data_IF_296874639699
#
_entry.id   IF_296874639699
#
_cell.length_a   1.000
_cell.length_b   1.000
_cell.length_c   1.000
_cell.angle_alpha   90.00
_cell.angle_beta   90.00
_cell.angle_gamma   90.00
#
_symmetry.space_group_name_H-M   'P 1'
#
loop_
_entity.id
_entity.type
_entity.pdbx_description
1 polymer ?
#
# COMPACT_ATOMS: atom_id res chain seq x y z
N UNK A 1 -14.75 9.62 4.60
CA UNK A 1 -14.28 9.01 6.13
C UNK A 1 -15.21 8.51 7.44
N UNK A 2 -15.56 8.14 8.09
CA UNK A 2 -16.40 7.65 9.38
C UNK A 2 -14.89 8.20 10.58
N UNK A 3 -14.60 9.25 11.56
CA UNK A 3 -14.06 9.97 12.77
C UNK A 3 -13.05 8.29 13.15
N UNK A 4 -14.34 6.87 13.02
CA UNK A 4 -13.74 6.13 13.77
C UNK A 4 -12.97 5.12 13.27
N UNK A 5 -12.69 5.36 12.06
CA UNK A 5 -12.00 4.33 10.13
C UNK A 5 -10.63 5.31 10.79
N UNK A 6 -10.87 6.81 10.47
CA UNK A 6 -9.79 7.74 11.12
C UNK A 6 -9.05 7.55 11.90
N UNK A 7 -9.22 7.10 13.37
CA UNK A 7 -8.96 6.78 14.57
C UNK A 7 -8.05 5.38 14.27
N UNK A 8 -8.88 4.40 13.84
CA UNK A 8 -8.36 3.27 13.56
C UNK A 8 -6.86 3.41 12.91
N UNK A 9 -6.99 3.85 11.59
CA UNK A 9 -5.56 3.85 10.71
C UNK A 9 -4.40 4.89 11.61
N UNK A 10 -5.02 5.63 12.29
CA UNK A 10 -3.98 6.59 13.19
C UNK A 10 -3.60 5.47 14.53
N UNK A 11 -4.24 4.89 14.80
CA UNK A 11 -3.45 3.57 15.97
C UNK A 11 -2.77 2.83 15.25
N UNK A 12 -2.71 2.14 14.10
CA UNK A 12 -1.86 1.27 13.47
C UNK A 12 -0.61 2.26 12.88
N UNK A 13 -0.44 3.39 12.47
CA UNK A 13 0.20 4.04 12.23
C UNK A 13 1.32 4.38 13.32
N UNK A 14 0.87 4.35 14.73
CA UNK A 14 1.52 4.61 15.67
C UNK A 14 2.20 3.41 16.40
N UNK A 15 1.35 2.21 16.33
CA UNK A 15 1.96 1.03 16.06
C UNK A 15 3.27 0.44 15.66
N UNK A 16 3.05 0.87 14.41
CA UNK A 16 3.79 0.36 13.56
C UNK A 16 5.44 1.30 13.51
N UNK A 17 5.43 2.57 13.90
CA UNK A 17 6.40 3.25 14.39
C UNK A 17 6.92 3.06 15.96
N UNK A 18 5.98 2.22 16.63
CA UNK A 18 6.67 2.12 17.86
C UNK A 18 7.05 0.89 17.70
N UNK A 19 6.93 -0.50 16.75
CA UNK A 19 7.83 -1.20 15.94
C UNK A 19 9.07 -0.46 15.69
N UNK A 20 8.95 -0.18 15.13
CA UNK A 20 10.74 0.67 14.48
C UNK A 20 10.73 1.17 15.26
N UNK A 21 10.90 1.75 16.28
CA UNK A 21 11.86 2.05 17.60
C UNK A 21 12.02 1.15 18.54
N UNK A 22 11.44 0.19 18.70
CA UNK A 22 11.65 -1.17 19.20
C UNK A 22 13.10 -1.68 18.45
N UNK A 23 13.12 -1.88 17.39
CA UNK A 23 13.77 -2.33 16.44
C UNK A 23 15.28 -1.50 16.51
N UNK A 24 15.00 -0.22 16.24
CA UNK A 24 16.30 0.14 16.20
C UNK A 24 17.35 0.22 17.60
N UNK A 25 16.19 0.36 18.95
CA UNK A 25 16.69 0.21 20.04
C UNK A 25 16.99 -1.05 20.43
N UNK A 26 16.74 -2.09 20.09
CA UNK A 26 17.48 -3.43 20.10
C UNK A 26 18.61 -3.49 19.08
N UNK A 27 18.98 -3.44 17.86
CA UNK A 27 19.99 -3.10 17.61
C UNK A 27 21.02 -2.21 18.11
N UNK A 28 20.53 -1.28 18.65
CA UNK A 28 21.57 -0.13 19.24
C UNK A 28 21.78 -0.89 20.92
N UNK A 29 20.81 -1.43 21.69
CA UNK A 29 21.73 -2.50 22.56
C UNK A 29 22.90 -2.98 22.32
N UNK A 30 22.81 -3.60 20.81
CA UNK A 30 23.35 -4.88 21.36
C UNK A 30 24.52 -4.56 19.86
N UNK A 31 24.94 -2.85 20.20
CA UNK A 31 26.10 -1.98 19.64
C UNK A 31 26.37 -2.84 17.71
N UNK A 32 24.94 -3.06 17.42
CA UNK A 32 25.03 -2.87 15.82
C UNK A 32 24.58 -2.09 14.94
N UNK A 33 25.50 -0.65 15.16
CA UNK A 33 25.64 -0.12 14.32
C UNK A 33 25.24 0.25 12.53
N UNK A 34 25.76 -0.81 12.26
CA UNK A 34 25.34 -1.20 10.65
C UNK A 34 23.96 -1.05 10.04
N UNK A 35 23.27 -2.18 11.18
CA UNK A 35 22.18 -2.68 10.93
C UNK A 35 21.18 -1.85 11.44
N UNK A 36 21.48 -0.65 12.93
CA UNK A 36 20.58 0.38 13.02
C UNK A 36 20.76 1.51 11.39
N UNK A 37 21.43 1.67 10.38
CA UNK A 37 21.61 2.62 9.37
C UNK A 37 21.37 2.14 8.95
N UNK A 38 21.03 0.55 8.63
CA UNK A 38 20.08 0.04 7.07
C UNK A 38 18.69 -0.37 7.43
N UNK A 39 18.28 -0.43 8.86
CA UNK A 39 17.14 -0.09 8.90
C UNK A 39 16.44 1.08 8.88
N UNK A 40 17.24 2.41 8.80
CA UNK A 40 16.59 3.09 9.48
C UNK A 40 16.79 3.81 7.89
N UNK A 41 17.68 3.76 7.41
CA UNK A 41 17.67 3.78 5.56
C UNK A 41 16.73 2.91 4.83
N UNK A 42 16.23 1.95 5.16
CA UNK A 42 15.07 0.82 4.48
C UNK A 42 13.47 1.75 5.31
N UNK A 43 13.19 2.71 5.75
CA UNK A 43 12.21 3.32 6.58
C UNK A 43 12.09 4.29 5.95
N UNK A 44 13.33 4.86 5.91
CA UNK A 44 13.59 6.36 4.38
C UNK A 44 12.53 5.60 3.22
N UNK A 45 13.39 4.69 2.69
CA UNK A 45 12.80 4.29 0.91
C UNK A 45 11.25 3.73 1.33
N UNK A 46 10.47 3.18 2.45
CA UNK A 46 9.46 2.76 3.03
C UNK A 46 8.47 4.15 2.71
N UNK A 47 9.22 5.29 3.24
CA UNK A 47 7.97 6.73 3.81
C UNK A 47 8.11 7.34 1.96
N UNK A 48 9.09 7.05 1.57
CA UNK A 48 9.78 8.10 0.15
C UNK A 48 8.47 7.29 -0.68
N UNK A 49 8.51 5.88 -0.75
CA UNK A 49 7.55 5.16 -2.20
C UNK A 49 6.14 5.39 -1.44
N UNK A 50 5.86 6.01 -0.25
CA UNK A 50 3.96 6.47 0.46
C UNK A 50 4.31 7.76 -0.16
N UNK A 51 5.06 8.78 -0.44
CA UNK A 51 5.00 9.68 -0.80
C UNK A 51 3.85 10.44 -1.84
N UNK A 52 3.98 9.21 -3.14
CA UNK A 52 3.07 9.21 -4.16
C UNK A 52 1.14 9.47 -4.11
N UNK A 53 1.51 8.46 -2.59
CA UNK A 53 0.03 8.97 -2.35
C UNK A 53 -0.55 10.04 -1.68
N UNK A 54 0.04 10.68 -0.41
CA UNK A 54 0.13 12.10 -0.30
C UNK A 54 0.34 13.14 -1.01
N UNK A 55 0.52 12.80 -2.29
CA UNK A 55 0.56 14.00 -3.76
C UNK A 55 -0.34 13.77 -4.71
N UNK A 56 -1.11 12.68 -4.64
CA UNK A 56 -2.33 13.02 -5.07
C UNK A 56 -3.41 14.22 -4.55
N UNK A 57 -4.21 14.82 -6.23
CA UNK A 57 -4.55 16.34 -6.10
C UNK A 57 -6.49 15.68 -5.37
N UNK A 58 -6.30 14.62 -4.75
CA UNK A 58 -7.25 13.33 -4.38
C UNK A 58 -7.23 13.47 -2.84
N UNK A 59 -7.70 14.02 -1.72
CA UNK A 59 -7.75 13.43 0.03
C UNK A 59 -8.20 12.09 -0.45
N UNK A 60 -9.57 11.80 -1.10
CA UNK A 60 -10.31 10.84 -0.65
C UNK A 60 -9.30 9.71 -1.15
N UNK A 61 -9.05 9.61 -2.63
CA UNK A 61 -8.09 8.27 -3.22
C UNK A 61 -7.09 8.40 -2.42
N UNK A 62 -6.48 8.92 -1.85
CA UNK A 62 -5.07 9.00 -0.83
C UNK A 62 -5.57 8.18 0.10
N UNK A 63 -6.63 8.39 0.67
CA UNK A 63 -6.92 8.11 2.07
C UNK A 63 -7.32 6.24 1.83
N UNK A 64 -8.05 6.08 0.79
CA UNK A 64 -8.67 4.62 0.61
C UNK A 64 -7.70 3.80 -0.14
N UNK A 65 -6.34 4.36 -0.74
CA UNK A 65 -4.96 3.79 -1.24
C UNK A 65 -4.17 3.68 -0.14
N UNK A 66 -4.40 4.30 0.88
CA UNK A 66 -3.08 4.25 2.33
C UNK A 66 -4.17 3.43 3.28
N UNK A 67 -5.71 3.10 3.31
CA UNK A 67 -6.18 2.16 4.08
C UNK A 67 -5.70 0.57 3.45
N UNK A 68 -6.41 0.60 2.20
CA UNK A 68 -5.53 -0.72 1.10
C UNK A 68 -4.53 -0.68 1.59
N UNK A 69 -3.06 -0.16 1.50
CA UNK A 69 -1.75 -0.48 1.88
C UNK A 69 -1.38 -1.26 3.61
N UNK A 70 -2.49 -0.49 4.54
CA UNK A 70 -1.95 -0.72 6.03
C UNK A 70 -2.77 -2.41 5.66
N UNK A 71 -4.14 -2.45 5.27
CA UNK A 71 -5.06 -3.64 5.69
C UNK A 71 -3.71 -4.80 4.80
N UNK A 72 -3.56 -4.58 3.70
CA UNK A 72 -2.33 -5.77 2.84
C UNK A 72 -0.97 -5.98 3.86
N UNK A 73 -0.26 -5.25 4.54
CA UNK A 73 0.89 -5.20 5.41
C UNK A 73 -0.09 -5.86 6.85
N UNK A 74 -1.11 -6.24 7.05
CA UNK A 74 -1.60 -7.17 8.39
C UNK A 74 -1.27 -8.35 8.18
N UNK A 75 -1.64 -8.48 6.53
CA UNK A 75 -1.56 -9.65 5.72
C UNK A 75 -0.26 -10.47 4.94
N UNK A 76 0.92 -9.47 5.52
CA UNK A 76 2.61 -9.74 5.19
C UNK A 76 2.65 -9.11 3.60
N UNK A 77 1.47 -8.51 3.30
CA UNK A 77 1.66 -7.93 1.38
C UNK A 77 1.94 -6.18 1.90
N UNK A 78 3.31 -5.67 0.75
CA UNK A 78 3.71 -4.72 0.60
C UNK A 78 3.12 -3.89 -0.65
N UNK A 79 2.25 -2.82 -0.37
CA UNK A 79 1.71 -2.48 -1.77
C UNK A 79 2.76 -1.44 -2.06
N UNK A 80 2.76 -1.14 -3.24
CA UNK A 80 3.77 0.09 -4.06
C UNK A 80 2.69 0.59 -5.22
N UNK A 81 2.41 1.55 -4.80
CA UNK A 81 1.70 2.38 -5.68
C UNK A 81 2.12 3.31 -6.71
N UNK A 82 1.53 3.08 -8.10
CA UNK A 82 2.16 3.94 -9.28
C UNK A 82 0.63 4.85 -9.51
N UNK A 83 0.06 5.99 -9.46
CA UNK A 83 -0.53 6.39 -9.92
C UNK A 83 -0.50 7.57 -10.89
N UNK A 84 -1.19 7.47 -12.28
CA UNK A 84 -1.05 8.79 -13.14
C UNK A 84 -2.61 9.18 -13.35
N UNK A 85 -2.46 10.72 -13.05
CA UNK A 85 -3.58 11.79 -12.97
C UNK A 85 -5.05 11.20 -13.26
N UNK A 86 -5.21 11.01 -12.27
CA UNK A 86 -7.15 10.49 -11.98
C UNK A 86 -8.10 11.60 -11.43
N UNK A 87 -9.04 11.91 -12.90
CA UNK A 87 -9.95 12.90 -12.29
C UNK A 87 -10.98 12.13 -10.95
N UNK A 88 -11.99 12.78 -10.41
CA UNK A 88 -12.61 13.05 -9.36
C UNK A 88 -13.82 11.46 -9.79
N UNK A 89 -14.31 10.93 -10.60
CA UNK A 89 -15.23 10.08 -10.88
C UNK A 89 -14.61 9.21 -11.33
N UNK A 90 -12.91 8.78 -11.18
CA UNK A 90 -12.57 7.75 -11.75
C UNK A 90 -11.60 7.32 -10.03
N UNK A 91 -11.72 8.43 -9.06
CA UNK A 91 -11.62 7.88 -8.10
C UNK A 91 -12.82 6.90 -7.34
N UNK A 92 -13.91 7.89 -7.44
CA UNK A 92 -15.24 7.25 -6.78
C UNK A 92 -14.94 5.46 -7.36
N UNK A 93 -15.02 5.23 -8.50
CA UNK A 93 -15.02 3.81 -8.73
C UNK A 93 -13.92 2.79 -8.65
N UNK A 94 -12.28 3.36 -8.60
CA UNK A 94 -11.93 2.64 -7.50
C UNK A 94 -11.98 2.60 -5.95
N UNK A 95 -12.92 3.32 -5.49
CA UNK A 95 -12.86 2.91 -3.65
C UNK A 95 -14.28 1.94 -3.76
N UNK A 96 -15.05 1.91 -4.62
CA UNK A 96 -15.95 0.78 -5.07
C UNK A 96 -15.37 -0.62 -5.03
N UNK A 97 -14.24 -0.55 -6.05
CA UNK A 97 -13.94 -2.21 -5.14
C UNK A 97 -12.76 -2.61 -4.66
N UNK A 98 -13.17 -3.52 -3.94
CA UNK A 98 -12.74 -4.43 -2.92
C UNK A 98 -11.27 -5.37 -3.44
N UNK A 99 -10.12 -3.97 -3.46
CA UNK A 99 -9.24 -4.29 -3.41
C UNK A 99 -8.10 -5.34 -2.75
N UNK A 100 -8.55 -5.32 -1.93
CA UNK A 100 -8.21 -5.94 -0.54
C UNK A 100 -8.37 -7.68 -0.60
N UNK A 101 -9.52 -7.83 -1.37
CA UNK A 101 -10.33 -9.67 -1.31
C UNK A 101 -9.36 -9.77 -2.95
N UNK A 102 -9.35 -8.72 -4.01
CA UNK A 102 -8.22 -9.29 -5.10
C UNK A 102 -6.82 -9.31 -4.53
N UNK A 103 -6.52 -8.74 -3.50
CA UNK A 103 -4.82 -8.48 -3.11
C UNK A 103 -4.80 -10.55 -2.49
N UNK A 104 -5.73 -10.33 -1.72
CA UNK A 104 -5.71 -12.00 -1.07
C UNK A 104 -5.94 -12.74 -1.79
N UNK A 105 -7.02 -13.03 -2.88
CA UNK A 105 -7.38 -14.22 -3.90
C UNK A 105 -5.77 -14.33 -4.70
N UNK A 106 -4.85 -13.06 -4.58
CA UNK A 106 -3.68 -13.41 -5.52
C UNK A 106 -2.43 -13.82 -5.04
N UNK A 107 -2.37 -13.72 -3.87
CA UNK A 107 -1.70 -13.88 -3.14
C UNK A 107 -1.69 -15.49 -2.11
N UNK A 108 -2.96 -15.66 -2.28
CA UNK A 108 -2.74 -16.96 -1.57
C UNK A 108 -2.97 -17.51 -0.37
N UNK A 109 -2.65 -18.80 0.62
CA UNK A 109 -2.13 -19.00 1.40
C UNK A 109 -0.45 -18.87 1.55
N UNK A 110 -0.29 -18.59 0.58
CA UNK A 110 1.40 -19.56 0.43
C UNK A 110 2.38 -17.85 0.42
N UNK A 111 1.76 -16.74 1.44
CA UNK A 111 2.59 -15.96 1.85
C UNK A 111 3.52 -16.53 2.74
N UNK A 112 4.60 -17.35 2.70
CA UNK A 112 5.93 -17.77 3.46
C UNK A 112 7.07 -16.57 3.99
N UNK A 113 6.95 -15.69 2.53
CA UNK A 113 7.86 -14.39 2.06
C UNK A 113 7.08 -13.16 1.82
N UNK A 114 8.11 -11.80 2.61
CA UNK A 114 7.22 -10.67 1.84
C UNK A 114 6.77 -10.39 0.30
N UNK A 115 5.66 -10.46 0.35
CA UNK A 115 4.58 -10.17 -0.78
C UNK A 115 4.79 -8.97 -1.43
N UNK A 116 5.28 -8.80 -2.63
CA UNK A 116 5.11 -7.01 -2.78
C UNK A 116 4.41 -6.82 -4.09
N UNK A 117 3.32 -6.47 -3.87
CA UNK A 117 2.51 -6.23 -5.01
C UNK A 117 2.18 -4.48 -5.73
N UNK A 118 3.02 -4.46 -6.51
CA UNK A 118 2.83 -2.86 -7.19
C UNK A 118 1.38 -2.62 -8.29
N UNK A 119 0.48 -1.95 -7.71
CA UNK A 119 -0.33 -1.34 -8.12
C UNK A 119 -0.49 0.01 -9.00
N UNK A 120 -0.73 -0.23 -10.23
CA UNK A 120 -0.85 0.86 -11.25
C UNK A 120 -2.20 1.17 -11.55
N UNK A 121 -2.49 2.58 -11.38
CA UNK A 121 -4.04 2.98 -11.62
C UNK A 121 -3.62 4.05 -12.53
N UNK A 122 -4.24 3.29 -13.50
CA UNK A 122 -4.82 4.18 -14.67
C UNK A 122 -6.11 4.55 -15.15
N UNK A 123 -6.28 6.59 -15.66
CA UNK A 123 -7.76 6.15 -16.21
C UNK A 123 -7.67 6.04 -17.58
N UNK A 124 -8.38 5.67 -18.16
CA UNK A 124 -9.29 5.74 -19.51
C UNK A 124 -10.25 6.32 -19.94
N UNK A 125 -10.31 6.60 -21.30
CA UNK A 125 -11.47 7.48 -21.88
C UNK A 125 -12.82 7.10 -20.96
N UNK A 126 -13.04 5.54 -21.30
CA UNK A 126 -14.62 5.18 -21.26
C UNK A 126 -14.58 4.01 -19.55
N UNK A 127 -13.11 4.36 -19.01
CA UNK A 127 -13.11 3.43 -18.13
C UNK A 127 -12.08 3.58 -17.11
N UNK A 128 -11.55 3.06 -16.15
CA UNK A 128 -10.68 2.42 -15.21
C UNK A 128 -9.94 1.34 -14.75
N UNK A 129 -8.49 1.38 -14.98
CA UNK A 129 -7.47 0.26 -15.10
C UNK A 129 -6.95 0.34 -13.92
N UNK A 130 -6.91 -1.06 -13.44
CA UNK A 130 -6.03 -1.19 -12.25
C UNK A 130 -5.44 -2.51 -12.41
N UNK A 131 -3.75 -2.33 -12.40
CA UNK A 131 -2.43 -3.44 -12.61
C UNK A 131 -2.02 -3.44 -11.51
N UNK A 132 -2.23 -5.05 -11.16
CA UNK A 132 -1.77 -5.80 -10.20
C UNK A 132 -0.21 -6.57 -10.39
N UNK A 133 0.81 -6.04 -10.58
CA UNK A 133 2.09 -6.77 -10.82
C UNK A 133 3.08 -6.92 -9.74
N UNK A 134 3.50 -8.49 -9.50
CA UNK A 134 4.17 -9.15 -8.43
C UNK A 134 4.89 -10.37 -8.97
N UNK A 135 5.87 -10.74 -8.48
CA UNK A 135 7.02 -11.70 -8.68
C UNK A 135 6.03 -13.05 -8.90
N UNK A 136 5.65 -13.33 -7.47
CA UNK A 136 4.25 -14.63 -7.22
C UNK A 136 3.22 -14.82 -8.23
N UNK A 137 2.84 -13.86 -9.06
CA UNK A 137 2.07 -13.93 -10.43
C UNK A 137 2.69 -14.99 -11.50
N UNK A 138 1.68 -16.20 -11.89
CA UNK A 138 1.94 -16.82 -12.41
C UNK A 138 2.05 -16.19 -14.06
N UNK A 139 1.75 -15.29 -14.47
CA UNK A 139 1.84 -14.23 -15.42
C UNK A 139 2.41 -12.58 -15.13
N UNK A 140 2.72 -12.59 -13.83
CA UNK A 140 3.83 -11.53 -13.72
C UNK A 140 2.61 -10.17 -13.18
N UNK A 141 1.17 -10.45 -14.11
CA UNK A 141 0.37 -9.32 -13.58
C UNK A 141 -1.30 -9.85 -13.82
N UNK A 142 -2.12 -9.22 -13.04
CA UNK A 142 -3.85 -9.04 -13.19
C UNK A 142 -4.05 -7.81 -13.35
N UNK A 143 -5.21 -8.13 -14.24
CA UNK A 143 -5.55 -6.38 -14.74
C UNK A 143 -7.10 -6.05 -14.36
N UNK A 144 -8.07 -5.77 -13.88
CA UNK A 144 -9.15 -4.85 -13.54
C UNK A 144 -9.84 -3.66 -14.69
N UNK A 145 -10.94 -4.07 -14.90
CA UNK A 145 -11.45 -2.43 -15.75
C UNK A 145 -12.64 -2.29 -14.93
N UNK A 146 -12.83 -0.81 -14.88
CA UNK A 146 -14.08 -0.60 -14.15
C UNK A 146 -14.96 0.88 -15.02
N UNK A 147 -15.85 0.11 -15.71
CA UNK A 147 -16.65 0.98 -16.78
C UNK A 147 -17.43 2.59 -16.00
N UNK A 148 -16.49 3.47 -16.70
CA UNK A 148 -17.30 5.02 -16.70
C UNK A 148 -19.18 4.78 -16.77
N UNK A 149 -19.83 5.17 -15.37
CA UNK A 149 -20.80 5.46 -16.22
C UNK A 149 -21.46 6.51 -16.94
#
# INVERSE_FOLDING_TARGET
>A
MDASKALAMIRRLRHDFGNHLQVIGGYTELGYAEEVQDYIAQIVREMNEEKILFELDNPELSLFLLQQKLYAQEVGVMLNYQVVDITTTASELIEELDLFAAIKSLVGEQAKEEVVINVSIYELVDQVKVVLNSKLLTDNFKDFYIKKR
#
